data_IF_221359187492
#
_entry.id   IF_221359187492
#
_cell.length_a   1.000
_cell.length_b   1.000
_cell.length_c   1.000
_cell.angle_alpha   90.00
_cell.angle_beta   90.00
_cell.angle_gamma   90.00
#
_symmetry.space_group_name_H-M   'P 1'
#
loop_
_entity.id
_entity.type
_entity.pdbx_description
1 polymer ?
#
# COMPACT_ATOMS: atom_id res chain seq x y z
N UNK A 1 6.79 15.44 -8.31
CA UNK A 1 6.34 14.74 -8.86
C UNK A 1 5.13 13.74 -8.94
N UNK A 2 4.31 13.34 -10.05
CA UNK A 2 3.11 12.57 -9.58
C UNK A 2 3.58 11.25 -9.78
N UNK A 3 2.38 10.45 -9.18
CA UNK A 3 2.69 8.71 -8.89
C UNK A 3 1.61 8.00 -8.56
N UNK A 4 1.40 6.58 -9.78
CA UNK A 4 0.52 6.48 -9.95
C UNK A 4 -0.56 5.82 -8.39
N UNK A 5 -1.88 5.96 -8.40
CA UNK A 5 -2.20 5.77 -7.42
C UNK A 5 -2.37 4.29 -6.61
N UNK A 6 -1.97 3.60 -5.56
CA UNK A 6 -2.36 2.79 -5.50
C UNK A 6 -3.90 2.36 -4.67
N UNK A 7 -4.25 0.72 -5.06
CA UNK A 7 -5.47 0.58 -4.80
C UNK A 7 -5.57 -0.92 -4.28
N UNK A 8 -6.64 -1.27 -3.61
CA UNK A 8 -6.75 -2.47 -3.18
C UNK A 8 -6.71 -3.81 -4.43
N UNK A 9 -5.45 -4.53 -3.40
CA UNK A 9 -4.92 -5.24 -4.78
C UNK A 9 -3.67 -5.66 -5.60
N UNK A 10 -3.13 -4.03 -5.12
CA UNK A 10 -1.77 -3.77 -5.68
C UNK A 10 -0.75 -4.17 -4.55
N UNK A 11 0.38 -4.69 -5.17
CA UNK A 11 1.33 -5.60 -4.64
C UNK A 11 2.89 -4.51 -3.70
N UNK A 12 3.13 -5.03 -2.65
CA UNK A 12 4.45 -4.18 -2.34
C UNK A 12 5.62 -5.05 -2.40
N UNK A 13 6.80 -4.85 -1.57
CA UNK A 13 7.82 -5.87 -1.41
C UNK A 13 7.96 -5.46 -0.31
N UNK A 14 8.53 -6.93 1.20
CA UNK A 14 9.03 -6.80 2.25
C UNK A 14 10.57 -7.06 2.24
N UNK A 15 11.15 -6.49 2.59
CA UNK A 15 12.65 -7.25 2.98
C UNK A 15 12.87 -7.55 3.78
N UNK A 16 12.10 -8.07 5.10
CA UNK A 16 12.24 -8.47 6.32
C UNK A 16 12.43 -9.59 6.23
N UNK A 17 13.10 -11.01 7.11
CA UNK A 17 13.05 -11.76 7.31
C UNK A 17 13.11 -12.39 8.47
N UNK A 18 12.30 -13.44 9.17
CA UNK A 18 11.80 -13.20 10.32
C UNK A 18 12.99 -14.82 11.09
N UNK A 19 13.22 -14.92 12.04
CA UNK A 19 14.19 -15.82 12.87
C UNK A 19 14.12 -17.16 12.33
N UNK A 20 14.91 -17.73 12.08
CA UNK A 20 15.03 -19.20 11.31
C UNK A 20 14.94 -19.54 10.19
N UNK A 21 15.38 -18.69 8.77
CA UNK A 21 15.49 -17.19 8.58
C UNK A 21 14.18 -17.54 7.28
N UNK A 22 13.21 -17.23 7.79
CA UNK A 22 12.01 -17.40 7.01
C UNK A 22 11.92 -15.57 6.68
N UNK A 23 11.90 -15.68 4.77
CA UNK A 23 11.95 -14.28 4.45
C UNK A 23 10.51 -14.22 4.19
N UNK A 24 10.46 -12.75 4.40
CA UNK A 24 8.85 -12.01 3.89
C UNK A 24 8.94 -11.73 2.72
N UNK A 25 7.94 -12.31 2.03
CA UNK A 25 7.49 -12.23 0.17
C UNK A 25 6.21 -11.00 0.59
N UNK A 26 6.53 -10.03 -0.05
CA UNK A 26 5.37 -8.88 -0.48
C UNK A 26 4.31 -9.80 -0.66
N UNK A 27 3.01 -9.00 -0.88
CA UNK A 27 1.74 -9.31 -1.26
C UNK A 27 0.53 -7.85 -1.58
N UNK A 28 -0.46 -8.31 -1.42
CA UNK A 28 -1.43 -7.24 -2.18
C UNK A 28 -1.86 -6.39 -0.46
N UNK A 29 -2.36 -5.28 -0.84
CA UNK A 29 -3.16 -4.24 0.00
C UNK A 29 -4.13 -5.22 0.27
N UNK A 30 -4.81 -5.52 1.53
CA UNK A 30 -5.92 -6.18 1.69
C UNK A 30 -7.14 -5.92 2.10
N UNK A 31 -6.66 -4.66 3.18
CA UNK A 31 -8.10 -4.08 3.68
C UNK A 31 -7.57 -2.76 3.79
N UNK A 32 -8.79 -2.27 3.51
CA UNK A 32 -9.03 -0.65 2.85
C UNK A 32 -9.84 0.12 3.93
N UNK A 33 -9.29 1.32 4.65
CA UNK A 33 -10.25 1.68 6.11
C UNK A 33 -11.45 2.57 5.57
N UNK A 34 -11.58 2.66 3.59
CA UNK A 34 -12.51 3.01 3.20
C UNK A 34 -12.90 2.39 2.11
N UNK A 35 -14.40 2.17 1.78
CA UNK A 35 -14.87 1.66 0.11
C UNK A 35 -15.88 2.98 -0.60
N UNK A 36 -15.77 4.14 -0.37
CA UNK A 36 -17.00 4.93 -0.78
C UNK A 36 -16.11 5.68 -2.28
N UNK A 37 -14.86 6.26 -2.19
CA UNK A 37 -13.85 6.83 -2.65
C UNK A 37 -12.98 5.48 -3.88
N UNK A 38 -13.48 4.94 -5.30
CA UNK A 38 -13.06 3.89 -5.52
C UNK A 38 -12.52 4.94 -6.86
N UNK A 39 -11.63 3.88 -7.73
CA UNK A 39 -11.16 4.05 -9.41
C UNK A 39 -11.40 2.79 -10.15
N UNK A 40 -12.01 2.59 -10.81
CA UNK A 40 -13.18 1.28 -11.62
C UNK A 40 -13.62 0.74 -10.79
N UNK A 41 -14.30 0.90 -9.85
CA UNK A 41 -14.81 0.41 -8.60
C UNK A 41 -13.99 -0.22 -7.69
N UNK A 42 -12.43 0.04 -7.36
CA UNK A 42 -11.73 -0.42 -6.36
C UNK A 42 -11.34 0.63 -5.54
N UNK A 43 -11.31 -0.01 -4.63
CA UNK A 43 -10.88 1.24 -3.39
C UNK A 43 -9.20 1.51 -3.56
N UNK A 44 -9.53 3.08 -2.95
CA UNK A 44 -7.94 3.36 -3.00
C UNK A 44 -7.63 3.58 -1.65
N UNK A 45 -5.98 2.66 -1.75
CA UNK A 45 -5.70 2.86 -0.21
C UNK A 45 -5.35 3.88 0.46
N UNK A 46 -4.88 4.02 1.25
CA UNK A 46 -4.63 4.88 2.37
C UNK A 46 -3.42 4.81 3.11
N UNK A 47 -2.91 5.47 3.69
CA UNK A 47 -1.92 5.32 4.92
C UNK A 47 -2.35 4.81 5.87
N UNK A 48 -2.29 3.75 6.67
CA UNK A 48 -2.50 3.34 7.94
C UNK A 48 -3.29 1.24 7.39
N UNK A 49 -3.53 1.72 5.72
CA UNK A 49 -3.85 0.56 5.18
C UNK A 49 -3.15 -0.70 5.40
N UNK A 50 -3.90 -2.11 5.05
CA UNK A 50 -3.09 -3.06 5.46
C UNK A 50 -2.84 -3.89 4.19
N UNK A 51 -1.45 -4.43 4.15
CA UNK A 51 -1.13 -5.39 3.41
C UNK A 51 -0.66 -6.94 3.98
N UNK A 52 -0.94 -7.66 2.84
CA UNK A 52 -0.27 -8.95 3.68
C UNK A 52 0.98 -9.46 3.00
N UNK A 53 1.58 -9.35 4.00
CA UNK A 53 3.38 -9.89 3.74
C UNK A 53 3.40 -11.37 4.16
N UNK A 54 3.26 -12.24 3.39
CA UNK A 54 3.58 -13.55 3.18
C UNK A 54 4.76 -13.77 3.80
N UNK A 55 4.76 -15.07 3.93
CA UNK A 55 6.12 -15.68 4.97
C UNK A 55 6.33 -15.63 6.28
N UNK A 56 4.86 -14.23 6.90
CA UNK A 56 5.27 -13.81 8.40
C UNK A 56 3.87 -14.34 9.07
N UNK A 57 3.02 -14.04 8.82
CA UNK A 57 1.97 -14.50 9.90
C UNK A 57 1.37 -13.06 10.50
N UNK A 58 2.35 -11.83 10.24
CA UNK A 58 1.72 -10.77 10.45
C UNK A 58 1.36 -10.18 9.04
N UNK A 59 0.75 -8.42 8.92
CA UNK A 59 0.73 -7.73 8.01
C UNK A 59 1.57 -6.86 7.61
N UNK A 60 1.44 -5.87 6.84
CA UNK A 60 2.50 -4.89 6.56
C UNK A 60 0.98 -3.44 6.79
N UNK A 61 1.97 -2.61 7.12
CA UNK A 61 1.03 -1.23 7.09
C UNK A 61 1.77 -0.21 6.24
N UNK A 62 0.74 0.37 5.68
CA UNK A 62 0.96 1.71 4.25
C UNK A 62 1.59 2.86 5.37
N UNK A 63 2.72 2.88 5.42
CA UNK A 63 3.76 4.30 6.21
C UNK A 63 3.21 5.52 5.78
N UNK A 64 3.61 5.43 4.23
CA UNK A 64 3.73 6.96 3.78
C UNK A 64 2.62 7.09 2.47
N UNK A 65 2.37 8.42 1.95
CA UNK A 65 1.25 8.66 0.97
C UNK A 65 1.59 9.96 0.46
N UNK A 66 0.38 10.26 -0.33
CA UNK A 66 0.46 11.94 -1.13
C UNK A 66 0.44 12.70 0.14
N UNK A 67 1.23 13.68 0.02
CA UNK A 67 1.37 15.12 0.99
C UNK A 67 0.21 16.28 0.77
N UNK A 68 -0.52 15.96 -0.84
CA UNK A 68 -1.82 16.77 -0.76
C UNK A 68 -3.44 16.27 -1.10
N UNK A 69 -3.33 14.45 -1.46
CA UNK A 69 -4.58 13.74 -1.46
C UNK A 69 -4.64 12.84 -0.81
N UNK A 70 -6.06 13.21 0.28
CA UNK A 70 -6.15 13.39 1.13
C UNK A 70 -8.00 12.59 1.28
N UNK A 71 -8.18 11.54 2.06
CA UNK A 71 -9.78 10.96 2.02
C UNK A 71 -9.57 11.30 3.42
N UNK A 72 -10.92 11.59 3.92
CA UNK A 72 -11.01 11.83 5.38
C UNK A 72 -9.56 12.13 6.02
N UNK A 73 -9.24 13.57 5.94
CA UNK A 73 -7.61 13.86 6.57
C UNK A 73 -6.25 12.36 6.68
N UNK A 74 -6.57 11.63 5.74
CA UNK A 74 -5.75 10.35 5.73
C UNK A 74 -5.02 10.40 4.16
N UNK A 75 -3.82 10.15 3.99
CA UNK A 75 -3.20 10.47 2.98
C UNK A 75 -3.64 9.14 2.10
N UNK A 76 -3.67 9.27 0.44
CA UNK A 76 -4.00 8.20 -0.30
C UNK A 76 -2.74 7.51 -0.63
N UNK A 77 -2.49 6.51 -0.87
CA UNK A 77 -1.10 5.75 -0.66
C UNK A 77 -1.08 5.87 -2.55
N UNK A 78 0.24 5.77 -2.57
CA UNK A 78 0.83 5.63 -4.33
C UNK A 78 2.07 4.56 -4.60
N UNK A 79 2.14 4.59 -5.64
CA UNK A 79 3.33 3.46 -6.19
C UNK A 79 4.55 3.94 -5.62
N UNK A 80 5.30 3.19 -5.54
CA UNK A 80 6.95 3.70 -4.28
C UNK A 80 6.62 4.52 -3.05
N UNK A 81 5.46 4.43 -2.61
CA UNK A 81 5.44 4.67 -0.93
C UNK A 81 5.69 3.60 0.09
N UNK A 82 6.08 3.57 0.88
CA UNK A 82 6.67 2.77 2.08
C UNK A 82 6.02 2.04 3.28
N UNK A 83 6.04 1.22 3.44
CA UNK A 83 5.75 0.37 4.66
C UNK A 83 6.46 0.15 5.59
N UNK A 84 5.87 -0.42 6.83
CA UNK A 84 6.41 -0.27 8.52
C UNK A 84 7.32 -1.44 8.43
N UNK A 85 7.20 -2.35 7.78
CA UNK A 85 8.46 -3.46 7.40
C UNK A 85 9.65 -3.33 6.54
N UNK A 86 9.85 -1.84 5.80
CA UNK A 86 11.03 -1.29 5.33
C UNK A 86 10.32 -1.34 3.90
N UNK A 87 8.97 -2.13 3.00
CA UNK A 87 9.18 -1.97 2.19
C UNK A 87 9.01 -1.12 1.13
N UNK A 88 8.12 -1.41 -0.12
CA UNK A 88 7.83 -0.20 -1.07
C UNK A 88 6.98 -1.10 -2.11
N UNK A 89 5.33 0.06 -2.22
CA UNK A 89 4.23 -0.42 -3.47
C UNK A 89 4.88 -0.40 -4.15
N UNK A 90 5.03 -1.72 -4.78
CA UNK A 90 5.26 -1.83 -6.52
C UNK A 90 4.43 -1.46 -7.89
N UNK A 91 3.17 -1.28 -7.32
CA UNK A 91 1.96 -1.26 -8.16
C UNK A 91 1.23 -0.20 -8.02
N UNK A 92 0.80 0.37 -9.19
CA UNK A 92 0.03 1.23 -9.05
C UNK A 92 -0.83 1.61 -10.13
N UNK A 93 -2.47 2.31 -10.26
CA UNK A 93 -2.76 2.65 -11.93
C UNK A 93 -2.85 3.83 -12.68
N UNK A 94 -1.81 3.83 -13.14
CA UNK A 94 -1.30 4.94 -13.86
C UNK A 94 -2.19 5.90 -14.64
N UNK A 95 -3.71 5.54 -14.65
CA UNK A 95 -4.57 6.48 -15.31
C UNK A 95 -5.68 7.47 -13.77
N UNK A 96 -4.69 6.81 -12.83
CA UNK A 96 -4.71 8.46 -12.09
C UNK A 96 -3.67 8.47 -11.02
N UNK A 97 -2.75 9.38 -11.45
CA UNK A 97 -1.98 10.17 -10.68
C UNK A 97 -1.89 11.25 -9.99
N UNK A 98 -1.32 11.18 -8.61
CA UNK A 98 -0.82 11.75 -7.12
C UNK A 98 -0.05 12.42 -6.98
N UNK A 99 0.52 13.75 -6.58
CA UNK A 99 1.00 14.17 -6.10
C UNK A 99 1.47 14.17 -4.72
#
# INVERSE_FOLDING_TARGET
MSKPVALQGHNHTCPQVDPGPTPHIGGPVSECQQSFVTYNGIPLALVGDKLICKGSGSKDIISSGSAIVKINGIAVARMGDNTEHGGVIIEGHSGLTLS
#
